data_IF_845938150164
#
_entry.id   IF_845938150164
#
_cell.length_a   1.000
_cell.length_b   1.000
_cell.length_c   1.000
_cell.angle_alpha   90.00
_cell.angle_beta   90.00
_cell.angle_gamma   90.00
#
_symmetry.space_group_name_H-M   'P 1'
#
loop_
_entity.id
_entity.type
_entity.pdbx_description
1 polymer ?
#
# COMPACT_ATOMS: atom_id res chain seq x y z
N UNK A 1 9.02 -3.90 43.43
CA UNK A 1 9.30 -2.93 44.74
C UNK A 1 9.48 -1.98 44.03
N UNK A 2 9.23 -0.52 44.58
CA UNK A 2 9.43 0.72 44.38
C UNK A 2 10.66 1.51 43.42
N UNK A 3 11.82 0.58 44.35
CA UNK A 3 13.25 0.14 43.75
C UNK A 3 13.60 -0.70 42.29
N UNK A 4 12.69 -1.51 42.01
CA UNK A 4 13.15 -1.59 40.33
C UNK A 4 12.40 -0.75 39.36
N UNK A 5 11.15 -0.03 39.93
CA UNK A 5 11.03 1.21 38.53
C UNK A 5 12.33 2.35 38.50
N UNK A 6 12.55 2.64 39.69
CA UNK A 6 13.65 3.67 40.34
C UNK A 6 15.03 3.41 39.32
N UNK A 7 15.83 1.94 39.66
CA UNK A 7 16.64 1.36 38.81
C UNK A 7 16.14 1.07 37.39
N UNK A 8 15.07 0.96 36.78
CA UNK A 8 14.77 0.91 35.08
C UNK A 8 14.97 2.59 34.62
N UNK A 9 14.51 3.16 35.63
CA UNK A 9 13.88 4.74 35.20
C UNK A 9 15.99 5.50 34.76
N UNK A 10 16.67 4.94 35.77
CA UNK A 10 17.97 5.62 35.55
C UNK A 10 18.98 4.70 34.46
N UNK A 11 18.63 3.23 34.65
CA UNK A 11 18.93 2.62 32.74
C UNK A 11 18.69 3.56 32.21
N UNK A 12 17.38 3.45 31.86
CA UNK A 12 16.23 4.06 30.44
C UNK A 12 17.34 5.19 30.36
N UNK A 13 17.48 6.34 31.35
CA UNK A 13 17.82 7.64 30.76
C UNK A 13 19.90 7.50 30.32
N UNK A 14 20.14 6.74 30.68
CA UNK A 14 21.96 6.38 30.33
C UNK A 14 21.81 5.75 28.78
N UNK A 15 20.61 4.94 28.75
CA UNK A 15 20.55 4.87 26.95
C UNK A 15 20.37 5.19 26.03
N UNK A 16 19.64 6.58 26.19
CA UNK A 16 18.94 7.25 25.36
C UNK A 16 17.93 6.86 24.51
N UNK A 17 16.90 5.86 25.29
CA UNK A 17 16.17 5.32 24.78
C UNK A 17 14.77 5.70 25.42
N UNK A 18 13.71 6.28 24.78
CA UNK A 18 12.20 6.76 25.59
C UNK A 18 11.74 5.81 26.43
N UNK A 19 11.63 5.51 27.60
CA UNK A 19 10.38 4.99 28.64
C UNK A 19 9.15 5.63 28.01
N UNK A 20 8.27 4.43 27.72
CA UNK A 20 6.64 4.69 27.60
C UNK A 20 6.17 4.08 28.58
N UNK A 21 5.42 4.27 29.60
CA UNK A 21 4.72 3.49 30.66
C UNK A 21 3.45 2.75 29.66
N UNK A 22 3.10 1.60 29.90
CA UNK A 22 1.80 1.58 29.32
C UNK A 22 0.61 1.82 28.85
N UNK A 23 0.19 2.47 29.36
CA UNK A 23 -0.50 3.71 29.23
C UNK A 23 -0.10 5.10 28.52
N UNK A 24 1.06 4.86 28.48
CA UNK A 24 1.15 6.33 27.60
C UNK A 24 1.46 5.42 25.95
N UNK A 25 1.73 4.25 25.99
CA UNK A 25 2.31 3.31 25.24
C UNK A 25 1.23 2.69 24.33
N UNK A 26 0.07 2.68 25.12
CA UNK A 26 -1.49 2.83 24.86
C UNK A 26 -2.20 4.54 23.81
N UNK A 27 -1.85 5.18 24.18
CA UNK A 27 -1.97 6.55 24.14
C UNK A 27 -1.29 7.03 22.63
N UNK A 28 -0.17 6.82 22.84
CA UNK A 28 0.88 6.89 21.33
C UNK A 28 0.63 6.18 20.65
N UNK A 29 0.54 4.66 20.66
CA UNK A 29 -0.23 3.29 19.52
C UNK A 29 -1.45 4.12 18.81
N UNK A 30 -2.49 4.77 19.85
CA UNK A 30 -4.00 5.08 19.80
C UNK A 30 -3.75 6.39 18.42
N UNK A 31 -2.82 7.29 18.79
CA UNK A 31 -2.25 8.60 18.47
C UNK A 31 -1.80 8.45 16.53
N UNK A 32 -1.06 7.11 16.65
CA UNK A 32 -0.46 6.62 15.92
C UNK A 32 -1.13 6.13 14.63
N UNK A 33 -2.15 5.57 15.68
CA UNK A 33 -3.37 4.47 14.58
C UNK A 33 -4.27 5.54 14.20
N UNK A 34 -4.58 6.90 14.62
CA UNK A 34 -5.42 8.16 14.50
C UNK A 34 -5.06 8.68 13.48
N UNK A 35 -3.19 8.85 13.33
CA UNK A 35 -3.01 9.57 11.91
C UNK A 35 -2.47 8.74 10.83
N UNK A 36 -3.04 7.49 11.43
CA UNK A 36 -2.94 6.14 10.01
C UNK A 36 -4.43 6.26 9.44
N UNK A 37 -5.16 7.23 9.48
CA UNK A 37 -6.23 7.70 8.32
C UNK A 37 -5.39 8.60 7.61
N UNK A 38 -4.75 7.86 6.41
CA UNK A 38 -5.34 7.03 5.31
C UNK A 38 -4.21 6.36 4.55
N UNK A 39 -3.02 5.46 5.04
CA UNK A 39 -1.98 5.09 4.14
C UNK A 39 -1.85 3.71 4.73
N UNK A 40 -2.72 3.24 5.15
CA UNK A 40 -2.85 1.36 4.53
C UNK A 40 -3.24 0.80 3.29
N UNK A 41 -3.06 0.39 2.90
CA UNK A 41 -3.49 -0.42 1.58
C UNK A 41 -4.58 0.05 1.30
N UNK A 42 -5.08 0.95 0.55
CA UNK A 42 -6.59 1.38 0.02
C UNK A 42 -6.64 -0.32 -0.64
N UNK A 43 -7.58 -0.97 -0.23
CA UNK A 43 -7.47 -2.10 -1.07
C UNK A 43 -8.82 -1.64 -2.02
N UNK A 44 -8.49 -1.17 -3.10
CA UNK A 44 -8.91 -1.10 -4.55
C UNK A 44 -9.00 -2.36 -5.06
N UNK A 45 -10.30 -2.79 -4.45
CA UNK A 45 -11.00 -4.13 -5.24
C UNK A 45 -10.72 -4.04 -6.06
N UNK A 46 -9.47 -4.49 -7.05
CA UNK A 46 -9.67 -5.13 -8.19
C UNK A 46 -10.00 -6.26 -9.16
N UNK A 47 -11.26 -6.34 -10.15
CA UNK A 47 -11.38 -7.63 -10.73
C UNK A 47 -10.38 -8.58 -11.25
N UNK A 48 -10.73 -9.95 -11.15
CA UNK A 48 -9.98 -10.50 -12.12
C UNK A 48 -9.22 -10.06 -13.21
N UNK A 49 -10.29 -9.38 -14.54
CA UNK A 49 -10.19 -8.80 -15.14
C UNK A 49 -9.01 -7.41 -15.24
N UNK A 50 -9.28 -6.94 -14.43
CA UNK A 50 -8.44 -5.88 -14.09
C UNK A 50 -6.77 -5.64 -13.71
N UNK A 51 -6.59 -6.63 -12.39
CA UNK A 51 -5.33 -7.48 -11.85
C UNK A 51 -4.51 -8.18 -13.34
N UNK A 52 -5.57 -8.87 -14.26
CA UNK A 52 -4.48 -9.51 -15.77
C UNK A 52 -4.38 -8.28 -16.53
N UNK A 53 -5.23 -7.17 -16.50
CA UNK A 53 -4.56 -5.98 -17.42
C UNK A 53 -3.49 -4.98 -16.69
N UNK A 54 -3.52 -4.73 -15.52
CA UNK A 54 -2.23 -4.25 -14.78
C UNK A 54 -1.40 -5.35 -14.84
N UNK A 55 -1.07 -6.18 -14.76
CA UNK A 55 -0.18 -7.39 -14.80
C UNK A 55 0.89 -7.33 -16.36
N UNK A 56 -0.64 -7.59 -17.68
CA UNK A 56 0.39 -7.48 -18.66
C UNK A 56 0.71 -6.06 -19.08
N UNK A 57 0.25 -5.14 -18.72
CA UNK A 57 1.10 -3.63 -18.37
C UNK A 57 1.88 -3.50 -18.11
N UNK A 58 2.56 -4.44 -16.98
CA UNK A 58 3.58 -4.37 -16.04
C UNK A 58 4.60 -4.87 -16.54
N UNK A 59 4.46 -6.13 -17.79
CA UNK A 59 5.09 -7.08 -18.73
C UNK A 59 5.49 -6.62 -19.79
N UNK A 60 4.98 -4.54 -19.82
CA UNK A 60 5.74 -3.96 -20.85
C UNK A 60 4.64 -4.05 -22.21
N UNK A 61 3.66 -4.89 -23.03
CA UNK A 61 2.41 -5.46 -23.47
C UNK A 61 2.10 -4.12 -24.09
N UNK A 62 2.24 -3.71 -25.16
CA UNK A 62 1.13 -3.22 -25.84
C UNK A 62 -0.68 -3.27 -25.99
N UNK A 63 -1.26 -2.20 -26.06
CA UNK A 63 -2.75 -1.95 -25.97
C UNK A 63 -3.27 -3.22 -26.56
N UNK A 64 -2.90 -3.48 -28.15
CA UNK A 64 -3.12 -4.15 -28.80
C UNK A 64 -3.21 -5.82 -27.99
N UNK A 65 -1.94 -6.23 -27.93
CA UNK A 65 -1.51 -7.50 -27.40
C UNK A 65 -2.66 -7.51 -26.11
N UNK A 66 -2.50 -6.57 -25.64
CA UNK A 66 -3.03 -7.01 -23.84
C UNK A 66 -4.63 -7.07 -24.59
N UNK A 67 -5.28 -6.72 -25.30
CA UNK A 67 -6.73 -6.63 -26.06
C UNK A 67 -6.87 -8.29 -26.45
N UNK A 68 -5.70 -8.69 -27.52
CA UNK A 68 -5.75 -10.13 -28.33
C UNK A 68 -5.63 -11.54 -26.95
N UNK A 69 -5.00 -10.57 -25.90
CA UNK A 69 -5.09 -11.68 -24.59
C UNK A 69 -6.29 -11.77 -23.86
N UNK A 70 -7.10 -10.67 -23.66
CA UNK A 70 -7.95 -10.90 -22.95
C UNK A 70 -9.34 -10.92 -23.69
N UNK A 71 -9.16 -11.01 -24.80
CA UNK A 71 -10.24 -11.58 -25.91
C UNK A 71 -11.62 -9.89 -25.70
N UNK A 72 -10.63 -8.75 -25.84
CA UNK A 72 -11.49 -7.58 -25.90
C UNK A 72 -10.99 -6.70 -26.92
N UNK A 73 -12.10 -5.66 -27.43
CA UNK A 73 -11.52 -4.68 -28.03
C UNK A 73 -10.59 -3.78 -27.75
N UNK A 74 -9.39 -3.29 -28.51
CA UNK A 74 -8.44 -2.14 -27.80
C UNK A 74 -9.11 -1.22 -27.03
N UNK A 75 -10.49 -0.54 -27.87
CA UNK A 75 -11.19 0.58 -27.12
C UNK A 75 -11.46 0.04 -25.56
N UNK A 76 -12.00 -1.05 -25.01
CA UNK A 76 -12.28 -1.90 -24.41
C UNK A 76 -11.42 -1.76 -23.16
N UNK A 77 -9.89 -2.09 -23.48
CA UNK A 77 -8.38 -2.10 -22.39
C UNK A 77 -8.35 -0.41 -22.17
N UNK A 78 -8.93 0.11 -23.15
CA UNK A 78 -8.42 1.68 -22.80
C UNK A 78 -9.11 2.28 -21.59
N UNK A 79 -10.91 2.07 -22.16
CA UNK A 79 -11.13 2.41 -20.24
C UNK A 79 -11.58 1.47 -19.54
N UNK A 80 -10.77 0.28 -19.45
CA UNK A 80 -10.78 -0.24 -18.07
C UNK A 80 -9.24 0.49 -17.29
N UNK A 81 -8.17 0.59 -18.35
CA UNK A 81 -6.84 1.60 -18.19
C UNK A 81 -7.58 3.06 -16.99
N UNK A 82 -8.17 4.02 -17.88
CA UNK A 82 -8.64 4.71 -17.27
C UNK A 82 -9.37 4.69 -15.73
N UNK A 83 -10.41 3.68 -15.81
CA UNK A 83 -10.96 3.39 -14.54
C UNK A 83 -10.32 2.64 -13.52
N UNK A 84 -9.12 2.09 -14.04
CA UNK A 84 -8.03 1.92 -13.25
C UNK A 84 -7.23 2.87 -12.69
N UNK A 85 -7.09 4.29 -13.33
CA UNK A 85 -6.19 4.83 -13.29
C UNK A 85 -7.19 5.92 -12.27
N UNK A 86 -8.64 6.01 -12.33
CA UNK A 86 -9.15 6.58 -11.35
C UNK A 86 -9.69 5.90 -9.64
N UNK A 87 -9.67 4.57 -9.99
CA UNK A 87 -10.08 3.57 -9.09
C UNK A 87 -8.87 3.51 -7.84
N UNK A 88 -7.34 3.73 -8.69
CA UNK A 88 -6.42 3.36 -7.68
C UNK A 88 -5.58 4.97 -7.53
N UNK A 89 -6.22 6.02 -8.20
CA UNK A 89 -5.49 7.15 -8.01
C UNK A 89 -4.74 7.93 -8.74
N UNK A 90 -3.94 6.82 -10.00
CA UNK A 90 -2.96 6.95 -10.75
C UNK A 90 -3.46 7.85 -11.34
N UNK A 91 -2.43 9.20 -11.61
CA UNK A 91 -2.54 9.96 -12.76
C UNK A 91 -1.57 9.40 -14.25
N UNK A 92 -1.12 8.68 -14.32
CA UNK A 92 -0.15 7.83 -15.20
C UNK A 92 -0.32 6.73 -15.27
N UNK A 93 0.55 6.30 -16.37
CA UNK A 93 0.48 4.60 -16.27
C UNK A 93 1.84 4.09 -15.43
N UNK A 94 2.92 5.18 -15.56
CA UNK A 94 3.81 4.67 -14.77
C UNK A 94 3.12 4.82 -12.98
N UNK A 95 2.38 5.39 -13.03
CA UNK A 95 1.25 5.39 -11.56
C UNK A 95 1.05 4.07 -11.16
N UNK A 96 0.23 3.24 -12.37
CA UNK A 96 -0.70 2.55 -12.09
C UNK A 96 0.31 1.26 -11.96
N UNK A 97 1.39 1.24 -12.67
CA UNK A 97 3.04 0.29 -12.30
C UNK A 97 3.33 0.48 -11.03
N UNK A 98 3.66 1.51 -10.78
CA UNK A 98 4.02 1.45 -9.28
C UNK A 98 3.16 1.04 -8.52
N UNK A 99 1.81 1.21 -8.53
CA UNK A 99 0.63 0.59 -7.49
C UNK A 99 0.63 -0.58 -7.81
N UNK A 100 0.84 -1.30 -8.75
CA UNK A 100 1.17 -2.89 -9.14
C UNK A 100 2.30 -3.11 -8.55
N UNK A 101 3.47 -2.58 -8.27
CA UNK A 101 4.44 -3.21 -7.71
C UNK A 101 4.31 -3.12 -5.87
N UNK A 102 4.17 -2.01 -6.07
CA UNK A 102 3.26 -1.60 -4.58
C UNK A 102 2.52 -2.54 -3.26
N UNK A 103 1.74 -3.06 -4.46
CA UNK A 103 0.56 -4.07 -3.73
C UNK A 103 1.14 -5.67 -4.37
N UNK A 104 1.80 -5.96 -4.94
CA UNK A 104 2.95 -7.21 -5.20
C UNK A 104 1.49 -8.26 -6.20
N UNK A 105 0.96 -7.26 -6.88
CA UNK A 105 -0.07 -7.53 -7.76
C UNK A 105 1.28 -7.90 -9.61
N UNK A 106 1.74 -7.49 -9.70
CA UNK A 106 2.95 -7.79 -10.82
C UNK A 106 4.13 -8.44 -10.47
N UNK A 107 4.11 -8.69 -8.73
CA UNK A 107 5.47 -9.56 -8.86
C UNK A 107 4.87 -11.01 -8.80
N UNK A 108 5.76 -11.76 -9.50
CA UNK A 108 5.18 -13.33 -9.77
C UNK A 108 6.46 -13.90 -9.06
#
# INVERSE_FOLDING_TARGET
SDSEVIYEAIKTCYEQEYFFNALTNKALIDGLRNKRSDDGPSDVKLNEKEITILRLMCEEKSTKEIADIVDLSPRTVEAIRDKLKSKVGAKSTAGLIMYAVKHNIAEQ
#
